data_IF_181990378574
#
_entry.id   IF_181990378574
#
_cell.length_a   1.000
_cell.length_b   1.000
_cell.length_c   1.000
_cell.angle_alpha   90.00
_cell.angle_beta   90.00
_cell.angle_gamma   90.00
#
_symmetry.space_group_name_H-M   'P 1'
#
loop_
_entity.id
_entity.type
_entity.pdbx_description
1 polymer ?
#
# COMPACT_ATOMS: atom_id res chain seq x y z
N UNK A 1 20.26 -2.98 13.35
CA UNK A 1 19.84 -3.06 11.70
C UNK A 1 20.04 -1.67 11.43
N UNK A 2 20.49 -1.42 10.06
CA UNK A 2 20.78 0.23 9.69
C UNK A 2 19.42 -0.03 8.40
N UNK A 3 18.48 1.29 8.67
CA UNK A 3 17.34 1.06 7.84
C UNK A 3 17.99 1.89 6.07
N UNK A 4 17.91 1.27 5.11
CA UNK A 4 18.35 1.94 3.80
C UNK A 4 17.19 2.61 3.14
N UNK A 5 17.26 4.06 2.75
CA UNK A 5 16.76 4.85 2.36
C UNK A 5 16.70 4.76 0.87
N UNK A 6 15.59 4.82 -0.06
CA UNK A 6 15.19 5.02 -1.48
C UNK A 6 14.97 5.94 -2.02
N UNK A 7 15.11 6.37 -2.92
CA UNK A 7 13.82 7.56 -3.87
C UNK A 7 13.24 7.02 -3.77
N UNK A 8 11.89 7.95 -3.45
CA UNK A 8 10.47 7.49 -3.61
C UNK A 8 10.01 7.64 -4.97
N UNK A 9 9.33 6.02 -5.65
CA UNK A 9 9.06 6.33 -7.25
C UNK A 9 7.99 7.70 -7.44
N UNK A 10 8.34 7.86 -8.86
CA UNK A 10 7.91 9.47 -9.12
C UNK A 10 7.72 10.92 -7.76
N UNK A 11 8.42 10.27 -7.04
CA UNK A 11 8.42 12.02 -6.25
C UNK A 11 10.09 11.74 -5.54
N UNK A 12 10.96 12.28 -6.73
CA UNK A 12 12.48 12.32 -6.11
C UNK A 12 12.55 13.26 -5.06
N UNK A 13 12.07 14.10 -4.68
CA UNK A 13 12.59 14.90 -3.17
C UNK A 13 12.09 14.35 -2.14
N UNK A 14 11.60 13.26 -2.32
CA UNK A 14 11.12 12.36 -0.90
C UNK A 14 12.08 10.92 -1.07
N UNK A 15 12.40 10.18 0.23
CA UNK A 15 12.90 9.06 0.36
C UNK A 15 11.77 7.69 0.40
N UNK A 16 12.10 6.70 0.65
CA UNK A 16 10.96 5.91 1.03
C UNK A 16 12.17 4.46 1.50
N UNK A 17 11.36 3.75 2.38
CA UNK A 17 12.23 2.54 2.73
C UNK A 17 11.24 1.07 2.76
N UNK A 18 11.66 0.13 3.14
CA UNK A 18 11.38 -1.56 3.10
C UNK A 18 10.34 -1.18 4.48
N UNK A 19 9.96 -0.70 5.43
CA UNK A 19 9.69 -0.48 6.30
C UNK A 19 8.32 0.57 6.21
N UNK A 20 8.37 0.78 5.24
CA UNK A 20 6.74 2.06 4.01
C UNK A 20 7.04 3.29 5.39
N UNK A 21 8.02 3.83 5.72
CA UNK A 21 8.66 4.85 5.81
C UNK A 21 8.82 5.64 4.97
N UNK A 22 8.17 6.96 4.73
CA UNK A 22 8.80 8.23 3.78
C UNK A 22 9.26 9.51 4.71
N UNK A 23 9.87 9.94 3.94
CA UNK A 23 10.54 11.25 4.38
C UNK A 23 10.98 11.93 3.62
N UNK A 24 11.04 13.85 3.38
CA UNK A 24 11.23 14.35 2.53
C UNK A 24 13.27 14.33 2.49
N UNK A 25 13.44 14.37 1.53
CA UNK A 25 14.97 14.88 0.95
C UNK A 25 15.60 15.69 1.59
N UNK A 26 14.62 16.98 1.27
CA UNK A 26 15.24 18.26 2.03
C UNK A 26 15.51 18.66 3.82
N UNK A 27 14.45 18.05 4.32
CA UNK A 27 14.51 18.24 5.64
C UNK A 27 14.85 17.22 6.70
N UNK A 28 14.75 15.79 5.94
CA UNK A 28 14.82 14.53 6.60
C UNK A 28 13.74 14.62 7.32
N UNK A 29 12.54 15.48 7.65
CA UNK A 29 11.69 14.45 7.97
C UNK A 29 10.69 13.79 7.81
N UNK A 30 10.15 12.75 8.23
CA UNK A 30 9.25 11.42 8.50
C UNK A 30 7.94 12.34 7.54
N UNK A 31 6.97 11.88 6.94
CA UNK A 31 5.48 12.20 6.85
C UNK A 31 4.97 11.35 7.12
N UNK A 32 4.11 11.69 7.59
CA UNK A 32 2.87 11.15 8.69
C UNK A 32 1.98 10.50 7.23
N UNK A 33 2.02 9.19 7.30
CA UNK A 33 0.73 8.65 6.21
C UNK A 33 -0.83 8.71 7.02
N UNK A 34 -2.13 8.94 6.11
CA UNK A 34 -3.11 9.11 6.88
C UNK A 34 -3.90 7.58 6.04
N UNK A 35 -5.19 7.34 6.90
CA UNK A 35 -6.08 6.57 6.04
C UNK A 35 -6.75 7.13 5.68
N UNK A 36 -7.61 6.80 3.86
CA UNK A 36 -8.05 6.97 3.39
C UNK A 36 -9.84 6.75 3.41
N UNK A 37 -9.90 6.04 4.55
CA UNK A 37 -11.49 5.90 5.18
C UNK A 37 -11.64 4.29 4.63
N UNK A 38 -10.96 3.78 3.76
CA UNK A 38 -11.33 2.67 3.46
C UNK A 38 -9.94 1.62 3.72
N UNK A 39 -9.31 2.04 4.53
CA UNK A 39 -8.16 1.65 5.71
C UNK A 39 -6.71 1.02 4.79
N UNK A 40 -6.85 1.93 3.72
CA UNK A 40 -5.40 2.40 2.76
C UNK A 40 -4.71 3.44 3.01
N UNK A 41 -3.59 3.37 3.45
CA UNK A 41 -2.47 4.31 3.81
C UNK A 41 -1.89 5.19 2.91
N UNK A 42 -2.29 6.51 3.00
CA UNK A 42 -2.06 7.27 1.85
C UNK A 42 -0.57 8.24 2.46
N UNK A 43 -0.32 8.79 1.33
CA UNK A 43 1.06 10.15 2.04
C UNK A 43 0.61 11.29 0.91
N UNK A 44 0.65 12.69 0.97
CA UNK A 44 0.26 13.38 0.32
C UNK A 44 2.27 14.05 -0.19
N UNK A 45 2.31 13.86 -1.59
CA UNK A 45 3.85 14.03 -1.96
C UNK A 45 3.80 14.84 -3.55
N UNK A 46 4.21 15.97 -3.45
CA UNK A 46 4.18 16.75 -4.57
C UNK A 46 2.71 17.53 -5.02
N UNK A 47 1.77 17.67 -3.71
CA UNK A 47 0.62 17.86 -3.90
C UNK A 47 -0.52 16.29 -4.63
N UNK A 48 0.20 15.51 -4.95
CA UNK A 48 -0.66 14.20 -4.80
C UNK A 48 -1.20 13.50 -3.72
N UNK A 49 -2.11 12.51 -3.55
CA UNK A 49 -2.50 11.85 -2.61
C UNK A 49 -2.13 10.52 -3.23
N UNK A 50 -0.93 9.62 -2.32
CA UNK A 50 -0.55 8.40 -3.02
C UNK A 50 -0.36 7.11 -2.18
N UNK A 51 -0.74 5.91 -2.50
CA UNK A 51 -1.14 4.66 -1.58
C UNK A 51 -0.08 4.45 -1.78
N UNK A 52 0.28 4.41 0.19
CA UNK A 52 1.61 3.49 0.36
C UNK A 52 2.27 2.62 0.43
N UNK A 53 1.21 1.57 0.09
CA UNK A 53 1.66 0.17 -0.47
C UNK A 53 2.50 0.31 -1.95
N UNK A 54 1.20 1.07 -2.57
CA UNK A 54 1.67 1.12 -4.09
C UNK A 54 3.29 1.51 -3.99
N UNK A 55 3.29 2.65 -4.00
CA UNK A 55 4.82 3.37 -3.47
C UNK A 55 5.93 2.29 -2.67
N UNK A 56 5.45 1.54 -1.87
CA UNK A 56 6.36 0.54 -1.29
C UNK A 56 6.80 -0.55 -2.59
N UNK A 57 6.01 -1.29 -2.91
CA UNK A 57 5.54 -2.34 -3.86
C UNK A 57 6.65 -2.12 -5.45
N UNK A 58 6.08 -0.60 -6.16
CA UNK A 58 7.09 -0.23 -6.53
C UNK A 58 8.71 0.49 -6.51
N UNK A 59 8.98 0.54 -5.02
CA UNK A 59 10.01 0.70 -4.76
C UNK A 59 10.95 -0.83 -4.66
N UNK A 60 10.48 -1.74 -4.12
CA UNK A 60 11.07 -3.09 -3.46
C UNK A 60 10.64 -4.39 -3.62
N UNK A 61 9.40 -4.48 -4.58
CA UNK A 61 9.40 -5.73 -5.04
C UNK A 61 9.23 -6.04 -6.98
N UNK A 62 9.89 -6.69 -7.16
CA UNK A 62 10.31 -6.82 -8.48
C UNK A 62 9.15 -7.43 -8.88
N UNK A 63 8.49 -7.37 -10.11
CA UNK A 63 7.45 -6.88 -11.44
C UNK A 63 7.61 -7.91 -12.34
N UNK A 64 8.10 -9.37 -12.63
CA UNK A 64 8.72 -9.81 -13.56
C UNK A 64 7.93 -10.01 -14.82
N UNK A 65 6.38 -10.42 -14.10
CA UNK A 65 5.28 -10.89 -14.99
C UNK A 65 4.04 -9.73 -14.81
N UNK A 66 4.70 -8.26 -14.82
CA UNK A 66 4.38 -6.99 -15.09
C UNK A 66 2.65 -7.22 -14.57
N UNK A 67 2.67 -7.45 -12.63
CA UNK A 67 1.30 -7.84 -12.71
C UNK A 67 0.40 -6.58 -12.39
N UNK A 68 -0.61 -6.11 -12.35
CA UNK A 68 -1.20 -4.97 -12.29
C UNK A 68 -1.58 -4.34 -10.94
N UNK A 69 -1.43 -5.32 -10.13
CA UNK A 69 -2.29 -4.99 -8.63
C UNK A 69 -1.32 -5.87 -7.70
N UNK A 70 -0.86 -4.59 -6.32
CA UNK A 70 -0.75 -5.02 -4.93
C UNK A 70 -1.50 -5.31 -3.98
N UNK A 71 -0.55 -6.46 -3.38
CA UNK A 71 -1.91 -7.25 -3.07
C UNK A 71 -1.25 -7.31 -1.37
N UNK A 72 -1.99 -7.01 -0.15
CA UNK A 72 -1.57 -7.45 0.93
C UNK A 72 -1.62 -8.97 1.34
N UNK A 73 -0.57 -9.66 1.34
CA UNK A 73 -0.24 -11.14 1.71
C UNK A 73 -1.69 -11.34 3.13
N UNK A 74 -1.86 -11.11 4.02
CA UNK A 74 -2.53 -11.22 5.35
C UNK A 74 -3.83 -10.38 5.08
N UNK A 75 -4.21 -9.62 3.96
CA UNK A 75 -5.57 -8.69 3.89
C UNK A 75 -4.96 -7.62 5.28
N UNK A 76 -4.01 -7.32 5.76
CA UNK A 76 -3.97 -5.90 6.88
C UNK A 76 -3.27 -4.97 5.66
N UNK A 77 -4.45 -3.97 5.36
CA UNK A 77 -4.27 -2.85 4.76
C UNK A 77 -3.56 -2.12 5.15
N UNK A 78 -3.24 -1.92 6.86
CA UNK A 78 -2.40 -1.11 7.32
C UNK A 78 -0.99 -1.07 7.29
N UNK A 79 -0.38 -2.69 6.91
CA UNK A 79 0.99 -3.17 6.88
C UNK A 79 1.21 -3.54 5.82
N UNK A 80 2.11 -1.88 5.26
CA UNK A 80 2.22 -1.66 4.01
C UNK A 80 4.17 -2.02 4.11
N UNK A 81 4.55 -2.83 4.65
CA UNK A 81 5.57 -3.13 5.18
C UNK A 81 5.75 -4.29 3.60
N UNK A 82 7.40 -3.93 3.02
CA UNK A 82 7.63 -4.39 1.47
C UNK A 82 7.65 -6.30 1.77
N UNK A 83 7.74 -6.57 2.96
CA UNK A 83 7.63 -8.33 3.08
C UNK A 83 6.43 -8.75 3.04
N UNK A 84 5.08 -8.34 3.23
CA UNK A 84 4.02 -8.03 3.61
C UNK A 84 3.31 -7.51 1.97
N UNK A 85 3.47 -7.42 1.26
CA UNK A 85 3.33 -6.86 -0.14
C UNK A 85 3.54 -7.55 -0.86
N UNK A 86 2.66 -7.94 -2.28
CA UNK A 86 3.08 -8.96 -3.40
C UNK A 86 2.29 -8.43 -5.01
N UNK A 87 3.05 -8.41 -5.96
CA UNK A 87 2.17 -8.43 -7.27
C UNK A 87 1.18 -9.59 -7.33
N UNK A 88 0.09 -9.33 -8.24
CA UNK A 88 -1.03 -9.83 -7.87
C UNK A 88 -1.49 -9.64 -9.17
N UNK A 89 -2.34 -10.60 -10.29
CA UNK A 89 -3.36 -10.36 -11.25
C UNK A 89 -4.95 -9.95 -10.41
N UNK A 90 -5.71 -9.23 -11.25
CA UNK A 90 -6.89 -8.77 -10.44
C UNK A 90 -7.66 -10.40 -10.08
N UNK A 91 -7.76 -11.17 -10.97
CA UNK A 91 -8.49 -12.68 -10.36
C UNK A 91 -7.63 -13.28 -9.24
N UNK A 92 -6.45 -13.13 -8.90
CA UNK A 92 -5.58 -13.78 -7.67
C UNK A 92 -5.92 -12.70 -6.70
N UNK A 93 -6.33 -11.68 -6.66
CA UNK A 93 -6.56 -10.53 -5.63
C UNK A 93 -7.61 -10.87 -5.48
N UNK A 94 -8.99 -11.21 -6.28
CA UNK A 94 -9.91 -11.41 -5.60
C UNK A 94 -10.17 -12.85 -5.21
N UNK A 95 -9.50 -13.66 -5.60
CA UNK A 95 -9.54 -15.27 -5.11
C UNK A 95 -8.81 -15.02 -3.70
N UNK A 96 -7.83 -14.28 -3.49
CA UNK A 96 -7.22 -14.37 -1.93
C UNK A 96 -8.11 -13.48 -1.36
N UNK A 97 -9.38 -12.56 -1.38
CA UNK A 97 -10.34 -11.55 -0.67
C UNK A 97 -11.24 -12.99 -0.29
N UNK A 98 -11.42 -13.78 -1.36
CA UNK A 98 -12.71 -14.96 -0.83
C UNK A 98 -12.42 -15.74 0.18
N UNK A 99 -10.92 -16.51 -0.64
CA UNK A 99 -10.50 -17.12 0.62
C UNK A 99 -9.63 -16.90 2.05
N UNK A 100 -9.71 -16.08 1.99
CA UNK A 100 -9.72 -14.95 3.70
C UNK A 100 -11.13 -14.49 3.90
N UNK A 101 -11.79 -14.54 3.61
CA UNK A 101 -13.27 -14.07 4.15
C UNK A 101 -13.40 -12.28 4.37
N UNK A 102 -12.54 -11.90 3.19
CA UNK A 102 -12.65 -10.23 3.07
C UNK A 102 -13.52 -9.70 2.51
N UNK A 103 -13.96 -10.80 1.68
CA UNK A 103 -15.62 -10.25 0.99
C UNK A 103 -16.69 -10.38 2.24
N UNK A 104 -17.62 -9.74 2.22
CA UNK A 104 -18.47 -9.74 2.93
C UNK A 104 -20.09 -9.78 1.91
N UNK A 105 -20.32 -10.86 1.95
CA UNK A 105 -21.71 -11.01 0.90
C UNK A 105 -22.80 -10.12 1.72
N UNK A 106 -23.80 -9.45 0.43
CA UNK A 106 -24.04 -8.64 0.88
C UNK A 106 -25.54 -8.71 1.96
N UNK A 107 -25.23 -8.20 3.07
CA UNK A 107 -25.82 -8.57 4.19
C UNK A 107 -27.55 -7.61 3.61
N UNK A 108 -28.74 -8.57 3.81
CA UNK A 108 -30.31 -7.59 3.69
C UNK A 108 -29.81 -6.04 4.69
N UNK A 109 -30.18 -5.44 4.03
CA UNK A 109 -30.19 -4.05 5.14
C UNK A 109 -32.13 -4.09 5.05
N UNK A 110 -32.29 -4.71 6.25
CA UNK A 110 -33.28 -4.85 6.71
C UNK A 110 -33.58 -2.93 7.50
N UNK A 111 -34.11 -2.42 6.62
CA UNK A 111 -34.84 -1.01 6.20
C UNK A 111 -36.14 -1.03 7.89
N UNK A 112 -35.99 -1.22 9.18
CA UNK A 112 -37.26 -0.97 9.60
C UNK A 112 -38.09 0.22 9.26
N UNK A 113 -39.41 -0.11 9.37
CA UNK A 113 -40.40 1.04 9.52
C UNK A 113 -40.19 1.99 10.33
#
# INVERSE_FOLDING_TARGET
MIIKWHPCPGHPNYQINRLAQVRSVKTGKLLKPYDDGSGYLRVKLDGENCRLHILVALAFIPNPENKPVVNHKHGKKHDCRASQLEWATISENTKHAWDHGLIQRGGVKNRGR
#
